data_IF_223116685209
#
_entry.id   IF_223116685209
#
_cell.length_a   1.000
_cell.length_b   1.000
_cell.length_c   1.000
_cell.angle_alpha   90.00
_cell.angle_beta   90.00
_cell.angle_gamma   90.00
#
_symmetry.space_group_name_H-M   'P 1'
#
loop_
_entity.id
_entity.type
_entity.pdbx_description
1 polymer ?
#
# COMPACT_ATOMS: atom_id res chain seq x y z
N UNK A 1 7.13 -0.74 8.91
CA UNK A 1 6.55 -2.00 10.11
C UNK A 1 5.73 -1.52 10.64
N UNK A 2 4.16 -2.95 10.79
CA UNK A 2 3.15 -2.79 11.49
C UNK A 2 2.57 -4.14 11.82
N UNK A 3 1.90 -3.79 12.97
CA UNK A 3 1.84 -4.89 14.64
C UNK A 3 0.33 -5.19 14.85
N UNK A 4 -0.46 -4.46 14.55
CA UNK A 4 -1.49 -4.51 14.55
C UNK A 4 -2.89 -5.51 13.33
N UNK A 5 -1.62 -5.95 13.23
CA UNK A 5 -2.30 -7.64 12.10
C UNK A 5 -2.59 -6.83 10.57
N UNK A 6 -2.82 -5.78 10.36
CA UNK A 6 -2.84 -5.47 9.19
C UNK A 6 -2.12 -5.98 7.66
N UNK A 7 -0.89 -6.29 8.32
CA UNK A 7 -0.14 -7.13 6.76
C UNK A 7 -0.89 -8.45 6.93
N UNK A 8 -1.28 -9.37 7.96
CA UNK A 8 -2.00 -10.38 7.43
C UNK A 8 -2.98 -10.39 7.22
N UNK A 9 -4.31 -9.35 7.24
CA UNK A 9 -5.17 -8.97 7.23
C UNK A 9 -5.28 -8.75 5.13
N UNK A 10 -4.64 -8.23 4.95
CA UNK A 10 -3.82 -7.71 3.23
C UNK A 10 -3.45 -8.70 2.27
N UNK A 11 -2.67 -9.81 3.04
CA UNK A 11 -1.83 -11.32 2.53
C UNK A 11 -3.56 -12.17 2.38
N UNK A 12 -4.28 -12.48 3.31
CA UNK A 12 -5.64 -12.84 3.15
C UNK A 12 -6.37 -12.85 2.49
N UNK A 13 -7.05 -11.48 2.45
CA UNK A 13 -8.22 -11.56 1.77
C UNK A 13 -7.79 -10.50 0.60
N UNK A 14 -7.11 -10.23 0.53
CA UNK A 14 -6.30 -9.63 -1.44
C UNK A 14 -4.91 -10.12 -1.71
N UNK A 15 -5.10 -11.45 -1.75
CA UNK A 15 -3.97 -12.27 -2.23
C UNK A 15 -2.73 -11.86 -3.58
N UNK A 16 -3.83 -11.41 -4.44
CA UNK A 16 -3.43 -10.89 -6.12
C UNK A 16 -2.77 -8.94 -6.02
N UNK A 17 -2.71 -8.75 -4.58
CA UNK A 17 -2.06 -7.34 -4.10
C UNK A 17 -0.80 -7.74 -4.04
N UNK A 18 0.55 -7.09 -4.69
CA UNK A 18 1.56 -7.03 -4.04
C UNK A 18 1.70 -6.25 -3.06
N UNK A 19 1.71 -6.70 -1.47
CA UNK A 19 2.46 -6.20 -0.57
C UNK A 19 4.11 -6.01 0.07
N UNK A 20 4.10 -4.42 -0.21
CA UNK A 20 5.79 -4.06 0.64
C UNK A 20 5.32 -4.19 2.27
N UNK A 21 5.93 -5.11 2.74
CA UNK A 21 5.84 -4.77 4.43
C UNK A 21 7.61 -4.16 5.20
N UNK A 22 7.45 -2.85 5.07
CA UNK A 22 8.94 -2.67 5.69
C UNK A 22 8.72 -2.93 6.98
N UNK A 23 10.17 -3.52 7.33
CA UNK A 23 11.35 -3.78 8.31
C UNK A 23 10.60 -2.76 9.72
N UNK A 24 10.77 -1.63 8.83
CA UNK A 24 11.20 -0.23 9.67
C UNK A 24 10.01 0.63 9.51
N UNK A 25 10.19 1.83 10.54
CA UNK A 25 9.07 2.95 9.86
C UNK A 25 10.17 4.03 9.40
N UNK A 26 9.89 3.44 7.56
CA UNK A 26 10.57 4.15 7.00
C UNK A 26 10.13 6.06 6.47
N UNK A 27 8.69 5.99 6.91
CA UNK A 27 8.04 7.24 6.69
C UNK A 27 7.38 7.44 5.28
N UNK A 28 6.69 8.14 5.11
CA UNK A 28 5.34 8.13 4.25
C UNK A 28 5.93 8.39 3.13
N UNK A 29 6.96 9.40 2.98
CA UNK A 29 7.17 9.75 1.21
C UNK A 29 8.32 8.42 0.82
N UNK A 30 9.77 8.03 1.95
CA UNK A 30 9.88 6.95 1.77
C UNK A 30 9.26 5.14 1.01
N UNK A 31 8.41 5.44 1.90
CA UNK A 31 7.54 4.24 1.64
C UNK A 31 6.42 4.04 0.15
N UNK A 32 6.16 5.45 -0.18
CA UNK A 32 5.85 5.54 -1.41
C UNK A 32 6.53 5.79 -2.58
N UNK A 33 8.13 5.88 -2.36
CA UNK A 33 9.35 6.08 -3.45
C UNK A 33 9.34 4.83 -3.49
N UNK A 34 9.73 3.24 -2.84
CA UNK A 34 9.52 2.57 -2.95
C UNK A 34 8.68 1.53 -3.83
N UNK A 35 7.16 2.18 -3.80
CA UNK A 35 6.21 1.20 -4.39
C UNK A 35 6.29 1.66 -5.61
N UNK A 36 6.52 3.00 -6.36
CA UNK A 36 6.41 4.32 -7.11
C UNK A 36 7.20 3.24 -8.55
N UNK A 37 8.64 2.91 -7.68
CA UNK A 37 9.83 2.53 -8.36
C UNK A 37 9.47 1.07 -8.91
N UNK A 38 8.59 0.19 -8.17
CA UNK A 38 8.04 -1.50 -8.36
C UNK A 38 6.69 -1.22 -9.36
N UNK A 39 6.23 -0.48 -9.79
CA UNK A 39 5.35 -0.03 -10.33
C UNK A 39 5.20 -0.03 -12.03
N UNK A 40 4.44 -0.35 -12.48
CA UNK A 40 4.70 -0.69 -14.36
C UNK A 40 3.61 -0.02 -14.64
N UNK A 41 2.17 0.97 -14.17
CA UNK A 41 1.55 2.15 -14.61
C UNK A 41 1.98 2.73 -15.11
N UNK A 42 1.70 3.61 -16.11
CA UNK A 42 1.60 4.98 -16.92
C UNK A 42 1.48 6.18 -15.81
N UNK A 43 0.10 5.64 -14.82
CA UNK A 43 -0.44 6.71 -13.85
C UNK A 43 -0.24 5.86 -12.71
N UNK A 44 0.26 7.12 -11.47
CA UNK A 44 0.44 6.49 -10.44
C UNK A 44 -0.53 7.40 -9.29
N UNK A 45 -1.36 6.40 -8.55
CA UNK A 45 -2.69 7.15 -7.71
C UNK A 45 -1.72 6.81 -6.87
N UNK A 46 -1.84 7.69 -5.35
CA UNK A 46 -1.34 7.57 -3.98
C UNK A 46 -2.33 7.57 -3.70
N UNK A 47 -3.18 6.77 -2.85
CA UNK A 47 -3.98 6.61 -2.11
C UNK A 47 -3.85 6.33 -0.89
N UNK A 48 -4.58 7.02 0.67
CA UNK A 48 -4.09 7.05 1.88
C UNK A 48 -5.43 5.97 2.45
N UNK A 49 -4.87 4.83 3.47
CA UNK A 49 -5.65 3.89 3.95
C UNK A 49 -6.95 3.97 4.10
N UNK A 50 -7.26 5.69 4.92
CA UNK A 50 -8.21 6.56 5.08
C UNK A 50 -8.99 6.84 4.27
N UNK A 51 -9.06 6.45 3.27
CA UNK A 51 -9.67 7.46 2.07
C UNK A 51 -11.14 6.31 1.48
N UNK A 52 -12.24 7.19 1.64
CA UNK A 52 -13.24 6.45 1.48
C UNK A 52 -14.01 6.75 -0.55
N UNK A 53 -13.57 5.88 -1.14
CA UNK A 53 -13.86 5.65 -2.55
C UNK A 53 -15.27 6.19 -2.81
N UNK A 54 -16.01 6.59 -3.15
CA UNK A 54 -17.30 7.01 -3.54
C UNK A 54 -17.81 6.41 -5.06
N UNK A 55 -19.10 5.82 -4.61
CA UNK A 55 -19.48 4.84 -6.03
C UNK A 55 -19.42 5.39 -6.96
N UNK A 56 -18.71 5.20 -8.08
CA UNK A 56 -19.18 6.09 -9.33
C UNK A 56 -18.08 6.40 -10.09
N UNK A 57 -16.64 6.76 -9.21
CA UNK A 57 -15.41 7.70 -9.27
C UNK A 57 -15.01 6.52 -10.24
#
# INVERSE_FOLDING_TARGET
>A
NSVDGSNEMVRTLFPEVKLIANQDNVGFSTANNQAIKESKGEYILLLNPDTIVPENC
#
